data_IF_684868678801
#
_entry.id   IF_684868678801
#
_cell.length_a   1.000
_cell.length_b   1.000
_cell.length_c   1.000
_cell.angle_alpha   90.00
_cell.angle_beta   90.00
_cell.angle_gamma   90.00
#
_symmetry.space_group_name_H-M   'P 1'
#
loop_
_entity.id
_entity.type
_entity.pdbx_description
1 polymer ?
#
# COMPACT_ATOMS: atom_id res chain seq x y z
N UNK A 1 -4.34 5.63 40.68
CA UNK A 1 -3.09 5.31 40.07
C UNK A 1 -3.28 5.97 38.62
N UNK A 2 -2.35 6.91 38.46
CA UNK A 2 -2.84 7.30 36.36
C UNK A 2 -1.64 6.43 36.03
N UNK A 3 -2.28 5.78 34.95
CA UNK A 3 -1.54 5.08 33.82
C UNK A 3 -1.20 5.96 32.83
N UNK A 4 0.29 6.33 32.31
CA UNK A 4 0.61 6.97 31.74
C UNK A 4 1.16 5.92 30.92
N UNK A 5 0.82 5.92 29.23
CA UNK A 5 1.36 5.46 28.27
C UNK A 5 2.21 6.32 27.10
N UNK A 6 3.39 5.91 26.57
CA UNK A 6 3.59 6.77 25.80
C UNK A 6 3.49 6.06 24.17
N UNK A 7 3.49 6.61 23.16
CA UNK A 7 3.33 6.19 21.86
C UNK A 7 4.61 7.07 21.06
N UNK A 8 4.79 6.09 19.48
CA UNK A 8 5.69 7.14 18.70
C UNK A 8 5.27 6.60 17.34
N UNK A 9 5.24 8.01 16.93
CA UNK A 9 4.96 8.01 15.31
C UNK A 9 5.94 8.78 14.65
N UNK A 10 5.79 8.35 13.21
CA UNK A 10 6.85 8.62 12.59
C UNK A 10 6.87 10.24 12.09
N UNK A 11 8.08 10.80 12.10
CA UNK A 11 8.19 12.48 11.75
C UNK A 11 8.72 12.60 10.32
N UNK A 12 9.50 11.78 9.69
CA UNK A 12 10.22 11.48 8.64
C UNK A 12 9.24 10.83 7.32
N UNK A 13 9.29 11.63 6.09
CA UNK A 13 8.62 10.88 4.80
C UNK A 13 9.16 10.15 4.12
N UNK A 14 8.26 8.53 4.08
CA UNK A 14 8.87 7.68 3.50
C UNK A 14 9.28 7.92 2.23
N UNK A 15 10.30 7.17 1.99
CA UNK A 15 11.24 7.47 0.40
C UNK A 15 10.82 6.27 -0.42
N UNK A 16 10.41 6.31 -1.78
CA UNK A 16 10.74 5.37 -2.54
C UNK A 16 11.48 5.79 -3.47
N UNK A 17 12.57 4.72 -3.71
CA UNK A 17 13.73 5.00 -4.75
C UNK A 17 13.02 4.44 -6.60
N UNK A 18 13.07 5.01 -7.57
CA UNK A 18 13.08 4.67 -8.69
C UNK A 18 13.72 5.17 -9.78
N UNK A 19 14.92 4.21 -9.84
CA UNK A 19 16.10 4.78 -10.77
C UNK A 19 16.58 6.17 -9.78
N UNK A 20 16.26 7.16 -10.67
CA UNK A 20 16.84 8.91 -10.50
C UNK A 20 15.70 9.38 -9.43
N UNK A 21 14.44 8.91 -9.43
CA UNK A 21 13.81 9.96 -8.43
C UNK A 21 13.57 9.26 -7.13
N UNK A 22 12.64 10.18 -6.55
CA UNK A 22 12.31 10.08 -5.06
C UNK A 22 11.08 10.79 -5.18
N UNK A 23 9.94 9.45 -4.69
CA UNK A 23 8.61 9.58 -4.28
C UNK A 23 8.36 9.83 -2.96
N UNK A 24 8.28 10.68 -2.20
CA UNK A 24 7.98 11.05 -1.02
C UNK A 24 6.24 10.53 -0.47
N UNK A 25 6.54 9.93 0.33
CA UNK A 25 5.17 9.64 1.21
C UNK A 25 4.88 10.35 2.99
N UNK A 26 3.61 10.13 2.97
CA UNK A 26 3.48 11.12 4.16
C UNK A 26 3.98 9.95 5.17
N UNK A 27 4.79 11.08 6.29
CA UNK A 27 5.28 10.49 7.32
C UNK A 27 4.05 9.27 7.99
N UNK A 28 2.75 9.81 8.24
CA UNK A 28 2.18 8.79 9.23
C UNK A 28 0.50 9.06 8.25
N UNK A 29 -0.65 8.45 8.28
CA UNK A 29 -1.28 8.77 7.76
C UNK A 29 -2.88 8.06 8.23
N UNK A 30 -3.58 8.89 8.71
CA UNK A 30 -4.90 8.24 9.78
C UNK A 30 -5.77 7.58 9.07
N UNK A 31 -6.06 6.28 10.03
CA UNK A 31 -6.52 4.97 9.63
C UNK A 31 -7.48 5.25 8.61
N UNK A 32 -8.69 6.20 8.35
CA UNK A 32 -9.82 6.46 8.03
C UNK A 32 -9.38 6.75 6.61
N UNK A 33 -8.71 7.70 6.60
CA UNK A 33 -7.36 8.44 5.36
C UNK A 33 -7.53 6.98 4.36
N UNK A 34 -6.81 6.38 4.76
CA UNK A 34 -6.02 5.26 3.83
C UNK A 34 -7.54 4.19 3.78
N UNK A 35 -8.01 4.11 4.93
CA UNK A 35 -9.22 3.06 4.55
C UNK A 35 -10.47 3.50 2.96
N UNK A 36 -10.76 4.87 3.12
CA UNK A 36 -10.89 5.70 2.27
C UNK A 36 -10.58 5.28 1.24
N UNK A 37 -9.28 5.82 0.85
CA UNK A 37 -8.78 6.08 -0.46
C UNK A 37 -9.03 4.16 -1.20
N UNK A 38 -8.50 3.58 0.09
CA UNK A 38 -8.59 2.22 -0.47
C UNK A 38 -9.80 1.61 -1.08
N UNK A 39 -10.87 2.23 -0.46
CA UNK A 39 -12.43 1.77 -0.86
C UNK A 39 -12.06 1.96 -2.16
N UNK A 40 -11.91 2.85 -2.37
CA UNK A 40 -12.16 3.76 -3.64
C UNK A 40 -11.82 2.74 -5.27
N UNK A 41 -10.29 2.25 -4.51
CA UNK A 41 -9.55 1.59 -5.48
C UNK A 41 -10.20 -0.02 -5.70
N UNK A 42 -10.70 -0.41 -4.26
CA UNK A 42 -11.62 -1.56 -4.48
C UNK A 42 -12.53 -1.52 -5.37
N UNK A 43 -13.36 -0.41 -4.82
CA UNK A 43 -14.58 -0.35 -5.88
C UNK A 43 -14.45 -0.41 -7.03
N UNK A 44 -13.32 0.56 -7.84
CA UNK A 44 -12.92 0.82 -8.99
C UNK A 44 -12.68 -0.93 -9.81
N UNK A 45 -11.79 -1.92 -9.12
CA UNK A 45 -11.45 -3.67 -9.26
C UNK A 45 -12.81 -3.92 -9.07
N UNK A 46 -14.01 -3.81 -8.14
CA UNK A 46 -15.00 -4.68 -8.79
C UNK A 46 -15.73 -4.23 -9.64
N UNK A 47 -16.01 -2.66 -9.88
CA UNK A 47 -16.66 -2.44 -10.88
C UNK A 47 -16.07 -3.09 -12.56
N UNK A 48 -14.83 -3.17 -12.64
CA UNK A 48 -14.33 -3.61 -13.67
C UNK A 48 -13.93 -5.07 -14.04
N UNK A 49 -14.47 -5.79 -12.68
CA UNK A 49 -14.09 -7.18 -12.51
C UNK A 49 -12.64 -7.47 -13.07
N UNK A 50 -11.78 -6.87 -12.33
CA UNK A 50 -10.10 -6.78 -12.44
C UNK A 50 -9.63 -7.20 -10.74
N UNK A 51 -8.54 -8.06 -11.07
CA UNK A 51 -7.76 -8.41 -9.71
C UNK A 51 -6.43 -7.39 -10.25
N UNK A 52 -6.26 -6.69 -9.29
CA UNK A 52 -5.18 -5.82 -9.64
C UNK A 52 -3.65 -6.95 -9.16
N UNK A 53 -3.58 -7.98 -8.77
CA UNK A 53 -2.12 -9.31 -8.07
C UNK A 53 -2.21 -9.85 -9.93
N UNK A 54 -3.28 -9.71 -10.64
CA UNK A 54 -3.10 -10.73 -12.12
C UNK A 54 -3.86 -9.93 -12.94
N UNK A 55 -3.04 -8.70 -13.54
CA UNK A 55 -3.13 -8.36 -14.83
C UNK A 55 -3.39 -8.98 -15.84
N UNK A 56 -3.15 -9.90 -15.89
CA UNK A 56 -2.74 -11.00 -17.18
C UNK A 56 -4.31 -10.97 -18.16
N UNK A 57 -4.26 -11.09 -19.16
CA UNK A 57 -5.05 -11.29 -20.00
C UNK A 57 -6.51 -10.41 -20.11
N UNK A 58 -6.17 -9.39 -19.47
CA UNK A 58 -7.64 -7.98 -18.89
C UNK A 58 -7.43 -7.18 -20.31
N UNK A 59 -8.40 -6.63 -20.51
CA UNK A 59 -8.80 -6.06 -21.71
C UNK A 59 -8.27 -4.75 -21.62
N UNK A 60 -7.44 -4.11 -22.84
CA UNK A 60 -6.99 -3.13 -22.52
C UNK A 60 -7.32 -1.44 -22.07
N UNK A 61 -8.63 -1.11 -22.01
CA UNK A 61 -9.24 -0.53 -21.66
C UNK A 61 -9.51 -0.10 -19.97
N UNK A 62 -9.44 -1.73 -19.72
CA UNK A 62 -10.08 -2.05 -18.02
C UNK A 62 -8.56 -1.55 -17.68
N UNK A 63 -7.49 -2.08 -17.92
CA UNK A 63 -6.18 -2.22 -17.61
C UNK A 63 -5.96 -0.71 -17.31
N UNK A 64 -5.87 0.10 -18.29
CA UNK A 64 -6.31 1.73 -18.44
C UNK A 64 -6.28 2.11 -17.25
N UNK A 65 -7.87 1.59 -17.55
CA UNK A 65 -8.64 2.43 -15.61
C UNK A 65 -7.89 1.39 -14.81
N UNK A 66 -7.53 1.12 -14.48
CA UNK A 66 -7.16 0.28 -13.15
C UNK A 66 -5.68 0.80 -12.80
N UNK A 67 -4.79 1.05 -13.47
CA UNK A 67 -3.56 1.75 -13.63
C UNK A 67 -3.82 3.26 -13.07
N UNK A 68 -4.76 4.01 -13.70
CA UNK A 68 -5.12 5.34 -13.31
C UNK A 68 -5.55 5.44 -11.96
N UNK A 69 -6.73 4.55 -11.46
CA UNK A 69 -6.92 4.11 -9.85
C UNK A 69 -5.99 4.22 -9.24
N UNK A 70 -4.81 3.26 -9.27
CA UNK A 70 -4.16 2.98 -8.91
C UNK A 70 -2.95 3.86 -8.23
N UNK A 71 -3.15 4.74 -9.85
CA UNK A 71 -1.94 5.88 -9.50
C UNK A 71 -2.37 7.01 -8.05
N UNK A 72 -3.66 7.33 -8.38
CA UNK A 72 -4.69 8.20 -7.87
C UNK A 72 -4.72 8.00 -6.23
N UNK A 73 -4.61 6.77 -6.23
CA UNK A 73 -4.72 5.86 -4.71
C UNK A 73 -3.32 5.78 -4.15
N UNK A 74 -2.51 5.85 -4.71
CA UNK A 74 -0.86 6.16 -4.27
C UNK A 74 -0.44 7.45 -4.05
N UNK A 75 -0.89 8.39 -4.91
CA UNK A 75 -0.69 9.95 -4.79
C UNK A 75 -1.45 10.30 -3.97
N UNK A 76 -2.57 10.03 -3.15
CA UNK A 76 -3.24 10.27 -1.79
C UNK A 76 -2.36 10.10 -0.76
N UNK A 77 -1.52 9.16 -1.02
CA UNK A 77 -0.74 8.69 0.38
C UNK A 77 1.05 9.60 -0.07
N UNK A 78 1.30 10.48 -0.97
CA UNK A 78 2.41 11.39 -1.21
C UNK A 78 2.41 12.18 -0.67
N UNK A 79 3.38 12.88 -0.62
CA UNK A 79 3.16 14.43 -0.54
C UNK A 79 3.06 15.41 -1.67
N UNK A 80 2.67 16.44 -1.87
CA UNK A 80 2.11 17.05 -2.68
C UNK A 80 2.50 17.40 -4.37
N UNK A 81 4.20 17.61 -3.58
CA UNK A 81 5.42 17.48 -4.77
C UNK A 81 5.57 16.07 -5.18
N UNK A 82 5.73 15.00 -4.63
CA UNK A 82 5.63 13.80 -5.15
C UNK A 82 4.30 13.44 -6.12
N UNK A 83 2.94 13.75 -5.68
CA UNK A 83 1.86 13.18 -6.18
C UNK A 83 2.09 14.30 -7.53
N UNK A 84 2.51 15.14 -7.42
CA UNK A 84 2.47 16.13 -8.70
C UNK A 84 3.57 15.16 -9.82
N UNK A 85 4.25 14.74 -9.28
CA UNK A 85 5.58 14.41 -10.69
C UNK A 85 4.58 12.67 -10.56
N UNK A 86 3.76 12.28 -9.86
CA UNK A 86 3.47 11.06 -9.93
C UNK A 86 2.38 10.92 -10.49
N UNK A 87 1.31 11.86 -10.73
CA UNK A 87 0.08 11.22 -11.08
C UNK A 87 -0.44 13.31 -11.29
N UNK A 88 -0.23 13.06 -12.77
CA UNK A 88 -0.80 14.66 -13.26
C UNK A 88 -1.31 14.49 -14.47
N UNK A 89 -3.05 15.11 -14.55
CA UNK A 89 -3.25 15.46 -15.75
C UNK A 89 -3.70 16.97 -16.35
N UNK A 90 -3.16 16.67 -17.36
CA UNK A 90 -3.19 18.04 -18.05
C UNK A 90 -3.94 18.64 -19.07
N UNK A 91 -4.61 19.50 -18.74
CA UNK A 91 -5.93 19.89 -19.97
C UNK A 91 -5.29 20.85 -20.80
N UNK A 92 -4.92 20.06 -22.61
CA UNK A 92 -4.28 20.75 -23.05
C UNK A 92 -5.39 21.64 -24.48
N UNK A 93 -4.99 22.85 -24.80
CA UNK A 93 -6.00 23.53 -25.80
C UNK A 93 -4.67 24.44 -26.56
N UNK A 94 -5.05 23.87 -27.53
CA UNK A 94 -3.84 24.02 -29.08
C UNK A 94 -2.48 23.92 -28.85
N UNK A 95 -2.51 23.01 -27.82
CA UNK A 95 -1.21 22.02 -28.00
C UNK A 95 -0.66 22.52 -26.77
N UNK A 96 -0.91 23.53 -25.85
CA UNK A 96 -0.59 23.84 -25.06
C UNK A 96 -1.02 23.68 -23.41
N UNK A 97 -0.28 23.32 -22.45
CA UNK A 97 -1.05 22.49 -21.44
C UNK A 97 -1.42 24.07 -20.81
N UNK A 98 -2.77 24.15 -20.05
CA UNK A 98 -3.76 25.02 -19.64
C UNK A 98 -3.63 25.14 -18.41
N UNK A 99 -3.76 23.83 -17.53
CA UNK A 99 -4.05 23.69 -15.70
C UNK A 99 -3.70 22.33 -16.38
N UNK A 100 -3.03 21.61 -14.89
CA UNK A 100 -2.78 20.65 -14.30
C UNK A 100 -3.53 20.61 -12.97
N UNK A 101 -3.91 19.20 -13.54
CA UNK A 101 -4.98 17.97 -12.27
C UNK A 101 -3.80 17.00 -11.67
N UNK A 102 -4.98 16.39 -10.20
CA UNK A 102 -4.28 15.66 -9.70
C UNK A 102 -5.32 14.06 -10.10
N UNK A 103 -6.41 14.35 -10.24
CA UNK A 103 -6.97 12.91 -11.10
C UNK A 103 -7.39 13.23 -12.59
N UNK A 104 -7.73 12.36 -13.67
CA UNK A 104 -8.35 12.48 -14.54
C UNK A 104 -9.65 13.19 -14.74
N UNK A 105 -10.69 12.51 -13.73
CA UNK A 105 -12.02 12.90 -13.22
C UNK A 105 -12.19 14.60 -14.01
N UNK A 106 -10.71 15.25 -12.62
CA UNK A 106 -11.19 16.55 -12.51
C UNK A 106 -10.68 17.47 -14.19
N UNK A 107 -9.69 16.64 -14.21
CA UNK A 107 -9.16 17.04 -15.92
C UNK A 107 -10.02 17.12 -16.86
N UNK A 108 -11.23 16.01 -16.98
CA UNK A 108 -12.19 15.83 -18.07
C UNK A 108 -13.12 16.87 -17.78
N UNK A 109 -13.62 17.10 -16.22
CA UNK A 109 -14.81 18.13 -15.79
C UNK A 109 -14.30 19.25 -16.55
N UNK A 110 -12.89 20.14 -16.51
CA UNK A 110 -12.01 21.26 -16.85
C UNK A 110 -12.21 21.15 -18.27
N UNK A 111 -11.77 20.03 -19.08
CA UNK A 111 -11.46 20.22 -20.19
C UNK A 111 -13.17 19.94 -21.25
N UNK A 112 -14.39 19.82 -20.57
CA UNK A 112 -15.50 20.10 -20.93
C UNK A 112 -16.27 21.17 -20.95
N UNK A 113 -15.69 21.94 -20.10
CA UNK A 113 -16.28 23.50 -20.17
C UNK A 113 -15.38 24.47 -21.60
N UNK A 114 -14.59 23.92 -21.96
CA UNK A 114 -13.33 24.66 -22.53
C UNK A 114 -13.44 24.11 -24.07
N UNK A 115 -13.77 24.69 -25.33
CA UNK A 115 -14.07 24.14 -26.47
C UNK A 115 -12.41 23.84 -27.03
N UNK A 116 -12.40 22.85 -27.26
CA UNK A 116 -11.00 22.21 -28.30
C UNK A 116 -9.94 21.98 -27.40
N UNK A 117 -10.41 21.93 -25.96
CA UNK A 117 -9.80 21.31 -24.82
C UNK A 117 -9.58 19.27 -25.23
N UNK A 118 -8.28 19.15 -24.65
CA UNK A 118 -8.41 17.51 -24.17
C UNK A 118 -6.84 17.26 -23.05
N UNK A 119 -7.46 16.14 -22.69
CA UNK A 119 -6.73 15.55 -21.47
C UNK A 119 -5.79 14.94 -21.65
N UNK A 120 -4.47 15.12 -20.99
CA UNK A 120 -3.13 14.59 -21.27
C UNK A 120 -2.96 13.80 -19.92
N UNK A 121 -2.41 12.84 -19.57
CA UNK A 121 -1.73 12.51 -18.81
C UNK A 121 -0.11 12.65 -18.73
N UNK A 122 0.45 13.57 -18.18
CA UNK A 122 1.17 14.21 -18.10
C UNK A 122 2.21 14.03 -16.84
N UNK A 123 1.92 12.77 -15.96
CA UNK A 123 2.54 12.23 -14.88
C UNK A 123 3.60 11.03 -15.13
N UNK A 124 4.12 10.71 -14.02
CA UNK A 124 5.93 9.65 -14.35
C UNK A 124 4.68 8.08 -14.47
N UNK A 125 5.14 7.39 -15.95
CA UNK A 125 4.97 6.56 -16.60
C UNK A 125 6.12 5.35 -15.65
N UNK A 126 5.12 4.28 -14.95
CA UNK A 126 6.01 3.57 -14.33
C UNK A 126 4.93 2.12 -15.04
N UNK A 127 6.08 0.61 -14.91
CA UNK A 127 6.09 -0.74 -15.63
C UNK A 127 4.84 -0.88 -14.44
N UNK A 128 3.85 -1.76 -14.96
CA UNK A 128 2.78 -2.09 -14.21
C UNK A 128 3.54 -2.67 -12.78
N UNK A 129 4.64 -3.32 -13.23
CA UNK A 129 4.90 -4.34 -12.14
C UNK A 129 5.75 -3.80 -10.69
N UNK A 130 5.89 -1.97 -10.90
CA UNK A 130 6.22 -1.34 -9.85
C UNK A 130 4.91 -0.94 -9.21
N UNK A 131 4.28 0.04 -9.82
CA UNK A 131 2.75 0.50 -9.51
C UNK A 131 2.58 -0.75 -8.19
N UNK A 132 2.04 -2.06 -8.73
CA UNK A 132 2.20 -2.97 -8.11
C UNK A 132 2.76 -3.15 -6.72
N UNK A 133 4.28 -3.52 -7.09
CA UNK A 133 5.09 -2.91 -5.87
C UNK A 133 4.86 -2.09 -4.95
N UNK A 134 4.93 -0.69 -5.48
CA UNK A 134 4.39 0.30 -4.35
C UNK A 134 3.15 0.00 -3.71
N UNK A 135 2.04 -0.57 -3.79
CA UNK A 135 0.91 -0.77 -3.56
C UNK A 135 1.05 -1.70 -1.97
N UNK A 136 1.79 -2.35 -2.80
CA UNK A 136 2.24 -3.47 -1.74
C UNK A 136 2.96 -2.97 -0.58
N UNK A 137 3.57 -2.13 -0.56
CA UNK A 137 4.83 -1.49 0.50
C UNK A 137 3.80 -0.02 0.90
N UNK A 138 3.11 0.83 0.34
CA UNK A 138 2.17 1.65 0.96
C UNK A 138 1.00 1.01 1.87
N UNK A 139 0.64 -0.30 1.36
CA UNK A 139 -0.24 -1.21 2.38
C UNK A 139 0.34 -1.68 3.63
N UNK A 140 1.63 -2.16 3.54
CA UNK A 140 2.42 -2.44 4.57
C UNK A 140 2.57 -1.22 5.61
N UNK A 141 3.03 0.07 5.34
CA UNK A 141 3.17 1.42 5.38
C UNK A 141 1.97 1.59 6.66
N UNK A 142 0.84 1.78 5.87
CA UNK A 142 -0.19 2.64 6.54
C UNK A 142 -1.51 1.58 6.85
N UNK A 143 -1.63 -0.01 6.32
CA UNK A 143 -2.45 -1.11 6.78
C UNK A 143 -2.34 -1.70 7.93
N UNK A 144 -1.49 -1.57 8.61
CA UNK A 144 -1.16 -2.03 9.73
C UNK A 144 -0.50 -3.38 10.06
N UNK A 145 0.17 -3.53 9.18
CA UNK A 145 1.07 -4.87 8.88
C UNK A 145 0.33 -6.16 8.78
N UNK A 146 -0.77 -6.65 8.83
CA UNK A 146 -1.70 -7.89 8.19
C UNK A 146 -2.69 -7.62 6.87
N UNK A 147 -2.04 -7.50 5.85
CA UNK A 147 -2.64 -7.93 4.72
C UNK A 147 -3.78 -9.17 5.12
N UNK A 148 -4.96 -9.39 4.86
CA UNK A 148 -5.74 -10.37 4.63
C UNK A 148 -4.94 -11.61 3.81
N UNK A 149 -4.11 -12.38 3.77
CA UNK A 149 -3.35 -13.32 3.44
C UNK A 149 -3.45 -13.71 2.00
N UNK A 150 -2.82 -12.98 1.01
CA UNK A 150 -2.31 -13.25 -0.18
C UNK A 150 -0.76 -13.55 0.06
N UNK A 151 -0.42 -14.78 -0.10
CA UNK A 151 0.89 -15.22 -0.05
C UNK A 151 2.37 -14.51 -0.69
N UNK A 152 3.63 -14.21 -0.40
CA UNK A 152 4.32 -14.79 0.59
C UNK A 152 5.82 -13.99 0.37
N UNK A 153 6.37 -14.39 1.52
CA UNK A 153 8.10 -14.34 1.40
C UNK A 153 8.55 -13.54 2.11
N UNK A 154 8.52 -12.72 3.33
CA UNK A 154 9.13 -12.44 4.14
C UNK A 154 9.30 -12.60 5.63
N UNK A 155 10.74 -13.48 6.12
CA UNK A 155 11.10 -13.77 7.48
C UNK A 155 11.43 -12.79 8.46
N UNK A 156 10.02 -12.58 9.59
CA UNK A 156 9.97 -12.10 10.49
C UNK A 156 10.21 -13.40 11.53
N UNK A 157 11.30 -14.09 12.22
CA UNK A 157 11.49 -14.87 13.27
C UNK A 157 10.78 -14.55 14.17
N UNK A 158 9.51 -15.63 14.78
CA UNK A 158 8.83 -15.15 15.63
C UNK A 158 9.75 -15.19 17.03
N UNK A 159 9.41 -14.46 17.88
CA UNK A 159 10.17 -14.71 19.04
C UNK A 159 9.84 -15.89 19.79
N UNK A 160 11.01 -16.16 21.14
CA UNK A 160 11.03 -17.71 21.55
C UNK A 160 9.79 -17.57 22.03
N UNK A 161 9.21 -18.81 22.16
CA UNK A 161 8.19 -19.08 23.31
C UNK A 161 8.89 -18.59 24.56
N UNK A 162 8.32 -18.18 25.83
CA UNK A 162 8.80 -18.38 26.63
C UNK A 162 8.43 -19.37 28.00
N UNK A 163 9.62 -19.86 27.69
CA UNK A 163 9.68 -20.87 29.20
C UNK A 163 9.02 -22.21 29.15
N UNK A 164 10.13 -22.93 28.82
CA UNK A 164 9.48 -24.64 29.38
C UNK A 164 9.57 -24.66 30.38
N UNK A 165 8.50 -25.25 31.61
CA UNK A 165 8.52 -24.97 32.99
C UNK A 165 9.50 -26.66 33.24
N UNK A 166 10.44 -26.12 33.94
CA UNK A 166 11.19 -27.58 34.39
C UNK A 166 11.07 -28.52 35.23
N UNK A 167 11.35 -29.41 34.59
CA UNK A 167 10.61 -31.06 34.96
C UNK A 167 11.69 -31.18 36.56
N UNK A 168 10.44 -31.04 37.63
CA UNK A 168 10.61 -31.70 38.67
C UNK A 168 11.26 -33.01 38.84
N UNK A 169 12.45 -32.74 39.75
CA UNK A 169 12.89 -33.88 40.14
C UNK A 169 11.92 -34.43 41.82
N UNK A 170 11.33 -35.47 41.50
CA UNK A 170 10.35 -35.55 42.55
C UNK A 170 11.48 -37.07 42.90
N UNK A 171 11.80 -37.43 44.86
CA UNK A 171 12.44 -37.97 45.10
C UNK A 171 11.74 -38.67 46.27
N UNK A 172 11.75 -40.06 46.06
CA UNK A 172 11.38 -41.27 47.40
C UNK A 172 11.31 -42.83 47.40
N UNK A 173 12.55 -43.52 47.28
CA UNK A 173 12.73 -44.19 48.41
C UNK A 173 11.65 -45.35 49.37
N UNK A 174 12.08 -46.55 48.96
CA UNK A 174 11.10 -47.82 49.40
C UNK A 174 11.62 -49.01 48.69
N UNK A 175 12.84 -49.82 48.65
CA UNK A 175 12.86 -51.24 49.57
C UNK A 175 11.66 -52.33 48.90
N UNK A 176 11.84 -53.44 48.35
CA UNK A 176 12.42 -54.62 49.22
C UNK A 176 12.90 -55.72 48.28
N UNK A 177 13.53 -56.91 48.22
CA UNK A 177 13.73 -58.19 47.92
C UNK A 177 13.08 -59.21 47.90
N UNK A 178 13.58 -59.94 46.50
CA UNK A 178 13.60 -61.34 46.60
C UNK A 178 14.52 -62.56 45.91
N UNK A 179 14.67 -63.35 45.99
CA UNK A 179 15.90 -63.86 45.63
C UNK A 179 15.30 -65.09 45.61
N UNK A 180 15.12 -66.53 44.91
CA UNK A 180 15.33 -67.93 45.23
C UNK A 180 14.81 -68.31 43.37
N UNK A 181 15.86 -68.96 42.75
CA UNK A 181 16.83 -70.16 43.35
C UNK A 181 16.31 -71.04 42.22
#
# INVERSE_FOLDING_TARGET
>A
MSQRRQFTINTEPHVAEIGDVELLFQPEVMGDQFLDAYEDLQQTQKQLGVDINNLSGIAPDKLRAIVQSLRVFLAKLMLPESAQVFARWEVVKGGKAVESFGTREEADAHAAESKGSTVRDSGMRLPDRVLVELLEWAVELYGGGQRPTGLSGGSAAASPPPGTRGRAVSSSKGSTRTRGR
#
